data_IF_165212007755
#
_entry.id   IF_165212007755
#
_cell.length_a   1.000
_cell.length_b   1.000
_cell.length_c   1.000
_cell.angle_alpha   90.00
_cell.angle_beta   90.00
_cell.angle_gamma   90.00
#
_symmetry.space_group_name_H-M   'P 1'
#
loop_
_entity.id
_entity.type
_entity.pdbx_description
1 polymer ?
#
# COMPACT_ATOMS: atom_id res chain seq x y z
N UNK A 1 -1.36 -12.19 10.51
CA UNK A 1 -1.77 -11.38 9.96
C UNK A 1 -3.31 -11.24 9.39
N UNK A 2 -3.85 -12.44 8.67
CA UNK A 2 -5.05 -12.76 8.37
C UNK A 2 -5.83 -12.19 9.42
N UNK A 3 -6.10 -13.00 10.64
CA UNK A 3 -6.85 -12.67 11.57
C UNK A 3 -6.81 -11.87 12.20
N UNK A 4 -5.71 -10.86 12.16
CA UNK A 4 -5.48 -9.06 12.57
C UNK A 4 -6.66 -8.21 11.64
N UNK A 5 -6.29 -8.74 10.15
CA UNK A 5 -7.62 -8.09 9.25
C UNK A 5 -8.77 -8.09 9.82
N UNK A 6 -9.28 -9.48 9.96
CA UNK A 6 -10.74 -10.20 10.50
C UNK A 6 -11.02 -9.02 11.36
N UNK A 7 -9.94 -9.31 13.32
CA UNK A 7 -10.22 -8.80 14.62
C UNK A 7 -10.49 -7.35 14.07
N UNK A 8 -9.69 -6.61 13.01
CA UNK A 8 -10.17 -4.84 13.06
C UNK A 8 -10.89 -4.73 12.16
N UNK A 9 -11.87 -5.75 11.26
CA UNK A 9 -12.90 -5.90 10.43
C UNK A 9 -14.22 -5.90 11.67
N UNK A 10 -14.31 -6.99 12.46
CA UNK A 10 -15.25 -7.88 13.01
C UNK A 10 -15.95 -6.61 13.89
N UNK A 11 -15.89 -5.55 14.20
CA UNK A 11 -16.51 -3.95 14.67
C UNK A 11 -17.41 -3.18 13.60
N UNK A 12 -17.19 -3.68 12.49
CA UNK A 12 -18.04 -2.93 11.28
C UNK A 12 -18.72 -4.11 10.41
N UNK A 13 -19.36 -5.16 10.80
CA UNK A 13 -19.95 -6.33 10.01
C UNK A 13 -19.57 -7.70 9.83
N UNK A 14 -20.31 -8.57 8.79
CA UNK A 14 -20.04 -9.54 9.45
C UNK A 14 -18.03 -9.65 8.63
N UNK A 15 -17.72 -10.93 8.64
CA UNK A 15 -16.54 -10.88 8.29
C UNK A 15 -15.90 -12.36 7.47
N UNK A 16 -15.27 -12.33 6.75
CA UNK A 16 -15.12 -13.36 5.63
C UNK A 16 -14.55 -14.75 5.81
N UNK A 17 -14.70 -15.44 6.07
CA UNK A 17 -14.13 -16.80 6.49
C UNK A 17 -13.36 -17.50 5.54
N UNK A 18 -13.36 -17.19 4.34
CA UNK A 18 -12.36 -17.34 2.91
C UNK A 18 -11.14 -17.07 3.34
N UNK A 19 -10.45 -18.24 2.11
CA UNK A 19 -9.14 -17.87 2.16
C UNK A 19 -8.51 -16.47 1.49
N UNK A 20 -8.15 -15.75 1.68
CA UNK A 20 -7.55 -14.38 0.81
C UNK A 20 -6.85 -13.94 -0.06
N UNK A 21 -6.06 -13.42 -1.00
CA UNK A 21 -4.94 -13.64 -0.95
C UNK A 21 -4.02 -11.99 -0.40
N UNK A 22 -2.88 -12.06 0.09
CA UNK A 22 -2.62 -11.07 0.71
C UNK A 22 -1.36 -10.58 0.19
N UNK A 23 -1.08 -9.46 -0.99
CA UNK A 23 -0.60 -9.47 -2.01
C UNK A 23 1.17 -8.65 -1.04
N UNK A 24 0.53 -7.84 -0.50
CA UNK A 24 2.03 -7.29 0.68
C UNK A 24 2.65 -7.59 1.49
N UNK A 25 1.82 -8.86 2.19
CA UNK A 25 2.35 -10.11 3.04
C UNK A 25 3.31 -10.68 2.01
N UNK A 26 3.16 -10.86 1.12
CA UNK A 26 3.95 -12.11 -0.34
C UNK A 26 5.28 -11.29 -0.21
N UNK A 27 4.33 -9.93 -1.09
CA UNK A 27 5.69 -9.32 -1.56
C UNK A 27 7.01 -8.64 -0.48
N UNK A 28 6.76 -8.76 0.81
CA UNK A 28 7.26 -8.21 2.15
C UNK A 28 7.89 -9.56 3.07
N UNK A 29 7.46 -10.52 2.11
CA UNK A 29 7.66 -11.32 3.25
C UNK A 29 8.64 -11.73 3.77
N UNK A 30 9.90 -11.92 3.67
CA UNK A 30 11.35 -11.88 4.16
C UNK A 30 11.69 -10.34 4.41
N UNK A 31 10.94 -9.08 3.97
CA UNK A 31 11.76 -7.85 4.03
C UNK A 31 11.52 -7.45 5.87
N UNK A 32 13.21 -6.81 5.81
CA UNK A 32 13.95 -6.76 7.12
C UNK A 32 12.62 -5.87 8.22
N UNK A 33 12.10 -5.44 7.83
CA UNK A 33 10.56 -4.44 8.62
C UNK A 33 9.61 -5.23 8.85
N UNK A 34 9.77 -6.43 10.39
CA UNK A 34 8.80 -6.75 10.42
C UNK A 34 7.04 -5.87 10.90
N UNK A 35 7.31 -5.10 11.37
CA UNK A 35 5.62 -4.63 10.80
C UNK A 35 5.14 -4.42 9.41
N UNK A 36 6.01 -3.86 8.69
CA UNK A 36 5.57 -3.45 7.11
C UNK A 36 4.89 -3.90 6.42
N UNK A 37 4.65 -5.84 6.66
CA UNK A 37 3.70 -6.42 5.60
C UNK A 37 2.54 -6.38 6.82
N UNK A 38 2.16 -6.24 7.86
CA UNK A 38 0.52 -6.41 8.63
C UNK A 38 0.28 -4.92 8.26
N UNK A 39 1.12 -3.62 8.72
CA UNK A 39 0.82 -2.51 8.38
C UNK A 39 0.46 -2.14 6.83
N UNK A 40 1.11 -2.86 5.65
CA UNK A 40 0.72 -2.14 4.48
C UNK A 40 -0.78 -3.18 4.21
N UNK A 41 -0.87 -4.65 4.69
CA UNK A 41 -1.98 -5.02 4.53
C UNK A 41 -3.08 -3.75 4.96
N UNK A 42 -2.98 -3.34 6.35
CA UNK A 42 -4.27 -3.24 7.06
C UNK A 42 -4.73 -1.75 6.73
N UNK A 43 -3.34 -0.74 5.73
CA UNK A 43 -3.54 0.27 4.72
C UNK A 43 -4.66 -0.25 3.34
N UNK A 44 -3.79 -1.01 2.85
CA UNK A 44 -4.07 -1.73 1.75
C UNK A 44 -5.99 -2.14 1.83
N UNK A 45 -6.49 -2.40 2.70
CA UNK A 45 -7.91 -3.30 3.32
C UNK A 45 -8.45 -1.44 3.42
N UNK A 46 -7.98 -1.06 4.31
CA UNK A 46 -8.53 0.67 4.00
C UNK A 46 -9.17 0.98 2.74
N UNK A 47 -8.24 1.08 1.74
CA UNK A 47 -7.96 1.52 0.63
C UNK A 47 -8.85 0.95 -0.14
N UNK A 48 -9.01 -0.51 -0.10
CA UNK A 48 -10.32 -1.35 -0.52
C UNK A 48 -11.37 -0.78 -0.23
N UNK A 49 -11.42 -0.58 0.97
CA UNK A 49 -12.65 -0.09 1.59
C UNK A 49 -13.72 1.30 0.87
N UNK A 50 -12.64 2.10 0.86
CA UNK A 50 -12.75 3.53 0.12
C UNK A 50 -13.15 3.30 -1.35
N UNK A 51 -12.35 2.51 -2.10
CA UNK A 51 -12.34 2.76 -3.66
C UNK A 51 -12.41 1.59 -4.31
N UNK A 52 -12.70 0.50 -3.37
CA UNK A 52 -13.03 -1.45 -4.51
C UNK A 52 -13.47 -2.34 -3.67
N UNK A 53 -13.35 -3.55 -3.41
CA UNK A 53 -14.03 -4.53 -2.72
C UNK A 53 -13.20 -4.89 -1.61
N UNK A 54 -14.02 -4.67 -0.72
CA UNK A 54 -13.10 -5.48 0.33
C UNK A 54 -12.83 -6.88 0.62
N UNK A 55 -11.82 -7.47 0.68
CA UNK A 55 -11.74 -8.59 1.08
C UNK A 55 -12.12 -9.44 2.81
N UNK A 56 -11.80 -8.63 3.64
CA UNK A 56 -12.90 -9.45 4.55
C UNK A 56 -13.89 -8.56 5.11
N UNK A 57 -14.09 -7.62 4.62
CA UNK A 57 -15.63 -6.87 5.10
C UNK A 57 -16.27 -7.67 4.41
N UNK A 58 -17.81 -8.09 4.62
CA UNK A 58 -18.93 -8.41 3.94
C UNK A 58 -20.31 -7.57 4.06
N UNK A 59 -20.97 -7.24 2.58
CA UNK A 59 -22.54 -7.04 2.96
C UNK A 59 -22.51 -5.33 3.94
N UNK A 60 -21.45 -4.75 4.36
CA UNK A 60 -21.59 -3.32 4.80
C UNK A 60 -21.97 -2.51 4.06
N UNK A 61 -22.92 -1.14 4.26
CA UNK A 61 -23.44 -0.29 3.85
C UNK A 61 -21.73 0.28 3.78
N UNK A 62 -22.41 1.65 2.55
CA UNK A 62 -21.49 2.76 2.48
C UNK A 62 -20.56 4.03 3.31
N UNK A 63 -21.56 3.88 4.47
CA UNK A 63 -21.06 4.57 5.36
C UNK A 63 -20.04 3.90 6.20
N UNK A 64 -20.69 2.63 6.85
CA UNK A 64 -20.24 1.77 7.25
C UNK A 64 -18.43 1.08 6.92
N UNK A 65 -18.54 0.98 6.04
CA UNK A 65 -17.05 0.95 4.73
C UNK A 65 -16.38 2.30 5.00
N UNK A 66 -17.29 3.34 4.90
CA UNK A 66 -16.50 4.85 4.99
C UNK A 66 -15.36 4.59 6.17
N UNK A 67 -15.81 4.72 7.32
CA UNK A 67 -15.44 4.42 8.37
C UNK A 67 -14.48 3.06 9.14
N UNK A 68 -15.06 1.93 8.39
CA UNK A 68 -14.27 0.84 8.54
C UNK A 68 -12.64 1.39 7.51
N UNK A 69 -12.80 1.80 6.38
CA UNK A 69 -11.97 2.25 5.85
C UNK A 69 -10.41 3.19 6.33
N UNK A 70 -11.31 4.84 6.95
CA UNK A 70 -10.84 4.94 7.54
C UNK A 70 -9.79 4.37 9.07
N UNK A 71 -10.57 3.62 9.75
CA UNK A 71 -10.04 2.52 11.05
C UNK A 71 -9.36 1.99 10.51
N UNK A 72 -9.16 1.22 9.77
CA UNK A 72 -7.56 0.55 9.15
C UNK A 72 -6.95 1.21 8.66
N UNK A 73 -6.78 2.41 7.92
CA UNK A 73 -5.91 3.08 7.82
C UNK A 73 -5.04 3.83 9.24
N UNK A 74 -6.18 4.02 9.85
CA UNK A 74 -5.41 4.47 11.28
C UNK A 74 -4.52 3.23 11.92
N UNK A 75 -5.15 2.01 12.05
CA UNK A 75 -4.81 1.09 12.58
C UNK A 75 -2.96 0.62 12.01
N UNK A 76 -3.14 0.60 10.34
CA UNK A 76 -2.27 0.41 9.95
C UNK A 76 -0.63 1.59 10.11
N UNK A 77 -1.33 3.21 10.14
CA UNK A 77 0.19 3.96 10.38
C UNK A 77 0.00 3.88 11.91
N UNK A 78 -0.66 3.15 12.90
CA UNK A 78 -0.80 2.79 13.85
C UNK A 78 0.60 2.11 14.22
N UNK A 79 0.36 0.90 13.72
CA UNK A 79 1.83 0.01 13.62
C UNK A 79 3.05 0.74 13.46
N UNK A 80 3.31 1.53 11.95
CA UNK A 80 4.42 2.28 11.67
C UNK A 80 4.97 3.36 12.91
N UNK A 81 3.85 4.06 13.18
CA UNK A 81 4.01 5.17 14.33
C UNK A 81 4.69 4.50 15.46
N UNK A 82 4.29 3.25 15.90
CA UNK A 82 4.78 2.46 17.05
C UNK A 82 6.05 2.01 17.04
N UNK A 83 6.90 1.75 15.82
CA UNK A 83 7.86 1.63 15.48
C UNK A 83 9.24 2.86 15.12
N UNK A 84 8.14 3.82 15.44
CA UNK A 84 8.99 5.25 15.04
C UNK A 84 9.32 5.69 13.73
N UNK A 85 9.04 4.92 12.50
CA UNK A 85 9.39 4.78 11.71
C UNK A 85 8.50 5.98 10.35
N UNK A 86 8.90 7.62 10.85
CA UNK A 86 8.37 8.60 10.32
C UNK A 86 8.14 8.80 8.61
N UNK A 87 9.19 7.89 8.11
CA UNK A 87 9.58 7.67 6.86
C UNK A 87 8.19 7.05 5.84
N UNK A 88 8.01 5.77 7.04
CA UNK A 88 7.20 4.96 6.03
C UNK A 88 5.69 5.49 6.34
N UNK A 89 5.26 6.31 7.73
CA UNK A 89 4.31 7.20 7.73
C UNK A 89 4.26 8.06 6.39
N UNK A 90 5.26 8.77 6.12
CA UNK A 90 5.28 9.75 5.48
C UNK A 90 4.76 8.97 3.79
N UNK A 91 5.39 7.72 3.27
CA UNK A 91 5.40 7.34 2.51
C UNK A 91 3.79 6.81 1.94
N UNK A 92 3.00 6.22 2.79
CA UNK A 92 1.71 5.91 3.18
C UNK A 92 0.83 6.94 3.29
N UNK A 93 1.38 8.02 3.93
CA UNK A 93 0.50 9.17 3.49
C UNK A 93 0.70 9.87 2.41
N UNK A 94 0.79 9.77 1.89
CA UNK A 94 1.66 10.43 0.22
C UNK A 94 1.05 9.19 -1.12
N UNK A 95 0.67 8.19 -0.48
CA UNK A 95 0.56 7.15 -1.70
C UNK A 95 -1.51 6.96 -0.80
N UNK A 96 -1.77 7.28 -0.04
CA UNK A 96 -3.54 7.87 0.29
C UNK A 96 -3.94 8.73 -0.10
N UNK A 97 -3.03 9.87 0.04
CA UNK A 97 -3.35 11.10 -0.89
C UNK A 97 -3.63 10.96 -2.32
N UNK A 98 -2.37 10.21 -2.95
CA UNK A 98 -2.44 9.56 -4.58
C UNK A 98 -3.43 8.97 -5.25
N UNK A 99 -4.06 8.01 -3.97
CA UNK A 99 -4.62 7.27 -4.76
C UNK A 99 -6.48 8.17 -4.73
N UNK A 100 -6.35 9.41 -3.51
CA UNK A 100 -7.69 9.84 -3.64
C UNK A 100 -7.63 10.76 -4.64
N UNK A 101 -6.33 11.48 -5.50
CA UNK A 101 -6.85 12.34 -6.19
C UNK A 101 -7.05 11.23 -7.64
N UNK A 102 -6.24 10.49 -7.44
CA UNK A 102 -6.69 9.61 -8.83
C UNK A 102 -7.67 8.93 -9.28
N UNK A 103 -8.69 9.34 -7.50
CA UNK A 103 -10.15 8.49 -7.78
C UNK A 103 -11.37 9.54 -7.97
N UNK A 104 -10.71 10.73 -7.70
CA UNK A 104 -11.51 12.75 -8.11
C UNK A 104 -11.63 12.42 -9.70
N UNK A 105 -10.19 11.97 -10.40
CA UNK A 105 -9.94 11.84 -11.64
C UNK A 105 -10.46 10.68 -12.42
N UNK A 106 -10.94 10.13 -11.43
CA UNK A 106 -11.73 8.56 -12.56
C UNK A 106 -10.84 8.11 -12.84
N UNK A 107 -9.78 7.94 -12.67
CA UNK A 107 -8.33 7.17 -14.04
C UNK A 107 -8.46 5.66 -13.23
N UNK A 108 -7.60 4.70 -13.91
CA UNK A 108 -7.67 3.66 -14.36
C UNK A 108 -7.04 2.57 -12.91
N UNK A 109 -7.58 1.90 -12.71
CA UNK A 109 -6.77 1.15 -10.79
C UNK A 109 -5.36 0.75 -11.29
N UNK A 110 -4.79 0.84 -12.13
CA UNK A 110 -3.46 0.14 -12.38
C UNK A 110 -2.73 1.23 -11.95
N UNK A 111 -3.16 2.36 -12.06
CA UNK A 111 -1.88 3.39 -12.08
C UNK A 111 -1.94 3.15 -10.49
N UNK A 112 -2.77 3.33 -9.47
CA UNK A 112 -2.69 2.80 -7.86
C UNK A 112 -1.59 1.48 -7.53
N UNK A 113 -2.27 -0.01 -8.25
CA UNK A 113 -1.42 -0.79 -8.56
C UNK A 113 0.13 -0.74 -8.80
N UNK A 114 0.85 0.61 -9.47
CA UNK A 114 1.98 0.63 -9.53
C UNK A 114 2.46 1.47 -8.51
N UNK A 115 1.93 2.72 -7.96
CA UNK A 115 2.35 3.30 -6.60
C UNK A 115 2.25 2.43 -4.83
N UNK A 116 1.23 1.21 -5.04
CA UNK A 116 1.16 0.37 -4.12
C UNK A 116 2.46 -0.59 -4.31
N UNK A 117 3.01 -0.64 -4.85
CA UNK A 117 4.00 -1.79 -5.20
C UNK A 117 5.05 -1.04 -4.75
N UNK A 118 5.67 0.29 -5.40
CA UNK A 118 6.65 1.45 -5.43
C UNK A 118 6.65 1.30 -3.82
N UNK A 119 5.84 1.66 -3.05
CA UNK A 119 5.18 2.44 -1.66
C UNK A 119 5.78 1.06 -0.52
N UNK A 120 5.04 -0.52 -1.04
CA UNK A 120 5.19 -1.20 0.13
C UNK A 120 6.80 -1.51 -0.18
N UNK A 121 7.38 -1.68 -0.97
CA UNK A 121 8.88 -1.64 -1.00
C UNK A 121 9.66 -0.72 -0.13
N UNK A 122 9.54 0.72 -0.44
CA UNK A 122 10.27 1.48 0.57
C UNK A 122 9.57 1.44 1.77
N UNK A 123 8.62 1.10 1.86
CA UNK A 123 7.87 0.96 3.56
C UNK A 123 9.28 -0.61 4.11
N UNK A 124 8.97 -1.64 3.31
CA UNK A 124 9.87 -2.49 4.18
C UNK A 124 11.18 -2.69 3.83
N UNK A 125 11.87 -1.61 3.36
CA UNK A 125 13.42 -1.66 2.62
C UNK A 125 14.45 -2.90 3.21
N UNK A 126 15.52 -1.94 3.97
CA UNK A 126 15.49 -1.05 5.10
C UNK A 126 16.17 0.15 4.05
N UNK A 127 16.62 -0.08 2.95
CA UNK A 127 17.93 0.72 2.30
C UNK A 127 16.98 2.29 1.88
N UNK A 128 18.10 3.25 2.76
CA UNK A 128 17.98 4.52 2.83
C UNK A 128 17.54 5.01 0.87
N UNK A 129 18.64 4.39 0.05
CA UNK A 129 18.39 4.73 -1.23
C UNK A 129 17.05 4.29 -2.15
N UNK A 130 16.62 2.68 -1.71
CA UNK A 130 15.48 2.52 -2.14
C UNK A 130 14.43 3.09 -1.34
N UNK A 131 14.20 3.71 -0.19
CA UNK A 131 13.39 5.19 0.41
C UNK A 131 12.76 6.33 0.00
N UNK A 132 14.11 6.74 0.06
CA UNK A 132 14.21 8.34 -1.34
C UNK A 132 13.77 8.58 -2.71
N UNK A 133 14.01 7.05 -3.12
CA UNK A 133 13.47 6.55 -4.57
C UNK A 133 11.91 6.71 -4.06
N UNK A 134 11.08 5.75 -3.31
CA UNK A 134 9.50 5.58 -3.02
C UNK A 134 9.66 7.37 -2.75
N UNK A 135 10.10 7.83 -1.91
CA UNK A 135 9.69 9.31 -2.26
C UNK A 135 9.60 10.46 -3.46
N UNK A 136 10.59 10.00 -4.14
CA UNK A 136 10.66 10.86 -5.31
C UNK A 136 9.80 10.21 -6.23
N UNK A 137 9.52 8.88 -5.97
CA UNK A 137 8.37 8.60 -6.99
C UNK A 137 6.95 9.19 -7.20
N UNK A 138 6.71 9.23 -5.47
CA UNK A 138 5.90 9.54 -4.83
C UNK A 138 5.32 11.76 -5.79
N UNK A 139 6.85 11.87 -5.81
CA UNK A 139 6.41 13.38 -6.26
C UNK A 139 6.44 13.47 -7.27
N UNK A 140 7.35 12.50 -8.08
CA UNK A 140 7.02 12.61 -9.66
C UNK A 140 5.27 12.32 -9.80
N UNK A 141 4.36 11.53 -9.06
CA UNK A 141 3.42 11.25 -9.27
C UNK A 141 2.51 12.36 -8.80
N UNK A 142 2.69 13.30 -7.64
CA UNK A 142 2.08 14.21 -7.56
C UNK A 142 2.17 15.35 -8.45
N UNK A 143 3.23 15.45 -9.28
CA UNK A 143 3.18 16.77 -11.08
C UNK A 143 2.51 16.11 -11.54
N UNK A 144 2.86 14.84 -12.06
CA UNK A 144 1.99 13.87 -12.78
C UNK A 144 0.55 14.41 -12.85
N UNK A 145 0.22 13.89 -11.88
CA UNK A 145 -1.57 13.78 -11.28
C UNK A 145 -2.10 15.92 -11.44
N UNK A 146 -1.21 16.64 -10.94
CA UNK A 146 -1.63 17.50 -10.68
C UNK A 146 -1.28 18.31 -12.09
N UNK A 147 -0.80 17.77 -13.21
CA UNK A 147 -0.41 18.08 -14.36
C UNK A 147 -1.58 17.36 -15.80
N UNK A 148 -2.32 16.83 -14.86
CA UNK A 148 -3.42 15.62 -15.35
C UNK A 148 -3.10 14.76 -16.66
N UNK A 149 -1.34 14.35 -16.26
CA UNK A 149 -0.46 13.27 -16.84
C UNK A 149 -0.56 12.09 -16.46
N UNK A 150 -1.65 11.51 -15.20
CA UNK A 150 -1.24 10.76 -14.39
C UNK A 150 -1.10 9.58 -15.23
N UNK A 151 -1.67 8.94 -16.77
CA UNK A 151 -1.25 8.16 -17.35
C UNK A 151 -0.07 8.04 -17.64
N UNK A 152 0.90 8.74 -17.74
CA UNK A 152 2.78 8.20 -17.56
C UNK A 152 3.13 8.05 -16.96
N UNK A 153 2.62 7.77 -15.56
CA UNK A 153 2.95 6.93 -14.39
C UNK A 153 3.58 5.41 -14.61
N UNK A 154 3.18 4.78 -15.49
CA UNK A 154 3.70 3.09 -15.77
C UNK A 154 4.95 3.32 -16.31
N UNK A 155 5.03 4.29 -17.42
CA UNK A 155 6.33 4.80 -18.18
C UNK A 155 7.77 5.56 -16.92
N UNK A 156 7.16 6.56 -16.41
CA UNK A 156 7.88 7.45 -15.32
C UNK A 156 8.31 6.27 -14.20
N UNK A 157 7.29 5.64 -13.81
CA UNK A 157 8.12 4.63 -12.48
C UNK A 157 8.90 2.74 -12.81
N UNK A 158 7.86 2.46 -14.16
CA UNK A 158 8.49 1.34 -14.50
C UNK A 158 9.54 0.58 -14.11
N UNK A 159 10.51 1.07 -14.41
CA UNK A 159 12.03 0.59 -14.87
C UNK A 159 12.42 0.57 -13.62
N UNK A 160 12.59 2.02 -12.51
CA UNK A 160 12.93 2.49 -11.58
C UNK A 160 12.68 1.33 -10.35
N UNK A 161 11.78 1.20 -10.02
CA UNK A 161 11.74 -0.08 -8.73
C UNK A 161 11.79 -1.63 -8.93
N UNK A 162 12.20 -1.95 -10.30
CA UNK A 162 12.38 -3.34 -10.55
C UNK A 162 14.37 -3.22 -10.52
N UNK A 163 14.51 -2.11 -10.70
CA UNK A 163 15.89 -1.72 -10.96
C UNK A 163 16.57 -1.52 -9.11
N UNK A 164 15.98 -0.75 -8.55
CA UNK A 164 16.10 -0.81 -6.69
C UNK A 164 16.39 -2.14 -6.47
N UNK A 165 15.47 -3.41 -7.01
CA UNK A 165 15.49 -4.21 -6.47
C UNK A 165 16.64 -5.32 -6.88
N UNK A 166 17.45 -4.75 -7.47
CA UNK A 166 18.87 -4.85 -8.40
C UNK A 166 20.26 -4.43 -7.89
N UNK A 167 20.69 -3.27 -7.28
CA UNK A 167 21.21 -3.23 -7.09
C UNK A 167 21.72 -2.39 -5.49
N UNK A 168 20.46 -2.34 -4.63
CA UNK A 168 20.99 -2.69 -3.41
C UNK A 168 21.27 -3.78 -2.34
N UNK A 169 22.36 -3.87 -2.06
CA UNK A 169 22.95 -5.40 -2.00
C UNK A 169 22.08 -5.71 -0.71
N UNK A 170 22.05 -7.19 -0.65
CA UNK A 170 20.62 -7.77 0.41
C UNK A 170 19.37 -7.50 1.00
N UNK A 171 18.36 -6.98 -0.31
CA UNK A 171 17.13 -7.99 0.20
C UNK A 171 17.01 -8.50 -1.20
N UNK A 172 16.38 -9.98 -1.61
CA UNK A 172 16.12 -10.57 -2.67
C UNK A 172 14.80 -11.47 -2.46
N UNK A 173 13.55 -11.13 -3.07
CA UNK A 173 12.14 -11.38 -3.42
C UNK A 173 12.26 -13.08 -3.38
N UNK A 174 11.79 -13.88 -2.72
CA UNK A 174 12.35 -15.18 -2.98
C UNK A 174 10.82 -15.81 -3.49
N UNK A 175 10.75 -15.88 -4.93
CA UNK A 175 9.67 -16.68 -6.17
C UNK A 175 9.45 -15.89 -7.23
N UNK A 176 10.40 -15.51 -8.03
CA UNK A 176 9.85 -15.80 -9.53
C UNK A 176 10.98 -16.61 -10.36
N UNK A 177 10.37 -18.17 -10.89
CA UNK A 177 11.23 -19.12 -11.38
C UNK A 177 11.33 -18.63 -12.65
N UNK A 178 12.75 -18.53 -13.28
CA UNK A 178 13.59 -18.66 -14.76
C UNK A 178 12.56 -17.70 -15.99
#
# INVERSE_FOLDING_TARGET
MLEDLRQVAAPFGEVSSEAIPLPFAELLRDAPRSYAALAVELVYEGYLLHYRSSRVLQGATAETRLLAGDHFYARGLGLVAQADDIEAVSLLARLMAACSCLRVQHLPFHLDDTLWEITALAVGSNDVSCRECGARAHAVAADLIAAERAAELPEMLGPSVRELHSQGAHWRPSGVVA
#
